data_IF_568748840582
#
_entry.id   IF_568748840582
#
_cell.length_a   1.000
_cell.length_b   1.000
_cell.length_c   1.000
_cell.angle_alpha   90.00
_cell.angle_beta   90.00
_cell.angle_gamma   90.00
#
_symmetry.space_group_name_H-M   'P 1'
#
loop_
_entity.id
_entity.type
_entity.pdbx_description
1 polymer ?
#
# COMPACT_ATOMS: atom_id res chain seq x y z
N UNK A 1 -12.93 9.17 -16.07
CA UNK A 1 -14.63 10.08 -16.41
C UNK A 1 -15.74 9.46 -17.01
N UNK A 2 -16.12 8.14 -16.55
CA UNK A 2 -17.42 7.35 -17.16
C UNK A 2 -17.40 6.43 -15.32
N UNK A 3 -17.38 6.81 -14.28
CA UNK A 3 -17.55 6.37 -12.67
C UNK A 3 -18.35 7.31 -12.30
N UNK A 4 -18.53 8.63 -12.49
CA UNK A 4 -19.26 10.24 -11.93
C UNK A 4 -20.74 9.83 -11.79
N UNK A 5 -21.31 8.77 -12.39
CA UNK A 5 -22.67 9.17 -12.51
C UNK A 5 -22.99 7.96 -11.84
N UNK A 6 -22.45 6.88 -10.92
CA UNK A 6 -23.51 5.87 -9.91
C UNK A 6 -22.34 6.24 -8.82
N UNK A 7 -23.18 6.70 -7.65
CA UNK A 7 -23.03 6.74 -6.56
C UNK A 7 -23.10 5.40 -5.96
N UNK A 8 -21.85 4.79 -6.05
CA UNK A 8 -21.94 3.61 -5.07
C UNK A 8 -21.06 3.96 -3.71
N UNK A 9 -22.52 3.68 -2.87
CA UNK A 9 -23.11 4.23 -1.98
C UNK A 9 -21.73 4.27 0.08
N UNK A 10 -20.69 3.50 -1.01
CA UNK A 10 -19.14 3.50 0.32
C UNK A 10 -17.89 4.28 -0.78
N UNK A 11 -18.00 4.64 -1.51
CA UNK A 11 -16.69 5.34 -2.81
C UNK A 11 -15.79 5.91 -1.44
N UNK A 12 -16.26 7.00 -0.63
CA UNK A 12 -16.20 7.70 0.09
C UNK A 12 -15.18 6.70 1.43
N UNK A 13 -15.67 5.63 1.42
CA UNK A 13 -14.61 4.82 2.94
C UNK A 13 -13.91 4.38 2.35
N UNK A 14 -13.79 3.81 1.00
CA UNK A 14 -12.58 3.70 -0.23
C UNK A 14 -11.85 4.47 -0.11
N UNK A 15 -12.00 6.11 -0.31
CA UNK A 15 -11.36 6.72 -0.42
C UNK A 15 -10.43 7.63 0.97
N UNK A 16 -11.29 7.12 2.30
CA UNK A 16 -10.77 7.43 3.42
C UNK A 16 -9.95 6.43 4.04
N UNK A 17 -10.05 5.46 3.33
CA UNK A 17 -9.11 3.91 4.02
C UNK A 17 -7.91 3.29 3.48
N UNK A 18 -7.95 4.27 2.06
CA UNK A 18 -6.31 4.54 1.47
C UNK A 18 -5.84 5.02 1.68
N UNK A 19 -5.22 6.42 2.41
CA UNK A 19 -4.27 7.07 3.05
C UNK A 19 -4.06 6.65 4.24
N UNK A 20 -4.94 6.46 5.00
CA UNK A 20 -4.92 5.16 6.62
C UNK A 20 -4.10 4.16 6.09
N UNK A 21 -4.35 3.19 5.14
CA UNK A 21 -3.65 1.98 4.91
C UNK A 21 -2.32 2.54 4.55
N UNK A 22 -1.94 3.16 3.20
CA UNK A 22 -0.66 3.93 2.78
C UNK A 22 0.26 4.32 4.42
N UNK A 23 -0.17 5.08 5.08
CA UNK A 23 0.22 5.70 6.45
C UNK A 23 0.94 4.41 7.36
N UNK A 24 -0.20 3.73 7.44
CA UNK A 24 0.41 2.13 8.18
C UNK A 24 1.48 1.98 7.56
N UNK A 25 1.49 1.38 5.95
CA UNK A 25 2.60 0.18 5.51
C UNK A 25 3.61 1.09 5.04
N UNK A 26 3.73 2.76 5.35
CA UNK A 26 4.76 3.47 5.18
C UNK A 26 5.46 3.29 6.13
N UNK A 27 4.98 3.44 7.30
CA UNK A 27 5.22 4.24 9.08
C UNK A 27 6.32 2.69 8.91
N UNK A 28 5.42 1.71 8.88
CA UNK A 28 6.28 0.01 8.84
C UNK A 28 7.84 -0.10 8.25
N UNK A 29 7.52 0.03 7.23
CA UNK A 29 9.06 0.14 6.19
C UNK A 29 9.98 0.93 6.52
N UNK A 30 9.24 2.50 7.30
CA UNK A 30 10.41 2.95 7.76
C UNK A 30 11.37 2.64 9.06
N UNK A 31 10.01 2.09 9.56
CA UNK A 31 11.04 1.60 11.14
C UNK A 31 11.94 -0.40 10.55
N UNK A 32 11.72 -0.46 9.72
CA UNK A 32 12.35 -1.51 9.15
C UNK A 32 13.53 -1.19 8.32
N UNK A 33 13.64 0.09 7.84
CA UNK A 33 14.49 0.80 7.45
C UNK A 33 15.52 1.31 8.39
N UNK A 34 15.54 1.29 9.41
CA UNK A 34 15.80 2.02 10.53
C UNK A 34 16.45 3.16 10.03
N UNK A 35 15.85 3.65 9.80
CA UNK A 35 15.71 5.54 9.72
C UNK A 35 16.23 5.98 10.48
N UNK A 36 17.26 6.79 10.81
CA UNK A 36 17.24 7.72 11.49
C UNK A 36 15.95 8.80 12.27
N UNK A 37 15.66 8.58 13.35
CA UNK A 37 14.74 9.50 14.36
C UNK A 37 14.33 10.76 13.64
N UNK A 38 15.26 11.68 13.40
CA UNK A 38 14.85 12.80 12.69
C UNK A 38 14.34 12.84 11.29
N UNK A 39 15.28 12.15 10.80
CA UNK A 39 14.67 11.70 8.94
C UNK A 39 13.00 10.95 9.37
N UNK A 40 13.32 10.64 10.25
CA UNK A 40 12.02 9.49 10.70
C UNK A 40 10.70 10.53 10.55
N UNK A 41 10.39 11.09 11.53
CA UNK A 41 9.79 12.57 11.85
C UNK A 41 9.90 13.40 10.17
N UNK A 42 10.83 13.52 9.60
CA UNK A 42 10.16 14.17 8.38
C UNK A 42 9.95 13.73 7.55
N UNK A 43 10.17 12.34 6.92
CA UNK A 43 9.88 11.38 5.56
C UNK A 43 7.81 10.79 6.59
N UNK A 44 7.82 10.68 7.93
CA UNK A 44 6.33 10.32 7.91
C UNK A 44 5.13 11.99 8.21
N UNK A 45 5.98 13.21 7.98
CA UNK A 45 5.39 14.39 8.03
C UNK A 45 5.51 14.51 6.32
N UNK A 46 5.93 14.31 5.35
CA UNK A 46 5.83 14.00 4.14
C UNK A 46 4.84 13.40 3.52
N UNK A 47 5.06 11.96 4.07
CA UNK A 47 4.18 10.77 3.78
C UNK A 47 2.27 10.74 4.31
N UNK A 48 2.01 11.99 5.53
CA UNK A 48 0.85 12.42 5.93
C UNK A 48 0.71 13.49 5.03
N UNK A 49 1.86 14.73 4.49
CA UNK A 49 1.40 15.61 3.78
C UNK A 49 0.71 15.20 2.08
N UNK A 50 1.41 14.14 1.87
CA UNK A 50 1.12 13.32 0.25
C UNK A 50 -0.42 12.77 0.11
N UNK A 51 -0.15 12.46 1.81
CA UNK A 51 -1.96 11.92 1.97
C UNK A 51 -3.14 12.49 2.16
N UNK A 52 -2.78 13.84 2.97
CA UNK A 52 -3.50 14.96 3.31
C UNK A 52 -3.93 15.34 1.06
N UNK A 53 -2.64 15.95 0.84
CA UNK A 53 -2.80 16.35 -0.62
C UNK A 53 -3.86 15.70 -1.17
N UNK A 54 -3.69 14.88 -1.73
CA UNK A 54 -4.57 13.64 -2.22
C UNK A 54 -5.43 13.20 -1.92
N UNK A 55 -6.21 13.38 -0.87
CA UNK A 55 -7.26 13.38 -0.31
C UNK A 55 -8.25 14.50 -0.96
N UNK A 56 -7.29 15.68 -0.18
CA UNK A 56 -8.02 17.18 -0.85
C UNK A 56 -7.94 17.05 -2.25
N UNK A 57 -7.34 16.53 -3.34
CA UNK A 57 -7.32 16.10 -4.75
C UNK A 57 -8.49 15.06 -4.90
N UNK A 58 -8.65 14.15 -4.29
CA UNK A 58 -9.57 13.00 -4.79
C UNK A 58 -10.87 13.57 -4.48
N UNK A 59 -11.68 13.44 -5.70
CA UNK A 59 -13.01 14.27 -6.24
C UNK A 59 -13.49 12.80 -5.12
N UNK A 60 -14.28 12.33 -4.08
CA UNK A 60 -15.01 11.94 -3.24
C UNK A 60 -15.53 10.38 -4.31
N UNK A 61 -16.24 11.46 -5.03
CA UNK A 61 -17.59 10.28 -6.29
C UNK A 61 -16.44 10.06 -6.98
N UNK A 62 -15.49 9.82 -7.24
CA UNK A 62 -14.55 8.83 -8.55
C UNK A 62 -13.33 8.05 -7.82
N UNK A 63 -13.26 7.00 -8.76
CA UNK A 63 -12.23 6.22 -8.50
C UNK A 63 -10.93 7.28 -9.24
N UNK A 64 -9.66 7.82 -8.23
CA UNK A 64 -8.50 8.02 -8.50
C UNK A 64 -7.64 7.15 -8.91
N UNK A 65 -7.22 6.80 -10.43
CA UNK A 65 -6.00 5.89 -10.62
C UNK A 65 -4.63 6.49 -10.06
N UNK A 66 -4.35 7.47 -10.13
CA UNK A 66 -3.64 8.26 -10.11
C UNK A 66 -2.87 8.06 -8.57
N UNK A 67 -3.76 8.56 -7.90
CA UNK A 67 -3.14 8.32 -6.11
C UNK A 67 -2.94 6.87 -5.71
N UNK A 68 -3.90 5.88 -6.78
CA UNK A 68 -3.11 4.40 -6.51
C UNK A 68 -2.12 4.30 -6.98
N UNK A 69 -1.36 4.63 -8.17
CA UNK A 69 -0.21 4.75 -8.95
C UNK A 69 0.88 5.40 -7.67
N UNK A 70 0.76 6.67 -7.26
CA UNK A 70 1.92 6.98 -6.29
C UNK A 70 1.85 6.32 -4.99
N UNK A 71 0.65 6.23 -4.59
CA UNK A 71 0.87 5.18 -3.07
C UNK A 71 1.50 3.73 -3.75
N UNK A 72 1.54 3.06 -4.53
CA UNK A 72 1.91 1.72 -5.26
C UNK A 72 3.57 2.21 -5.34
N UNK A 73 3.89 3.09 -6.18
CA UNK A 73 5.02 4.17 -6.63
C UNK A 73 5.96 3.74 -5.04
N UNK A 74 5.19 4.52 -4.51
CA UNK A 74 5.95 4.81 -2.91
C UNK A 74 6.49 3.56 -2.29
N UNK A 75 5.27 2.88 -2.06
CA UNK A 75 5.83 1.81 -1.23
C UNK A 75 6.65 0.75 -2.07
N UNK A 76 6.79 0.39 -3.32
CA UNK A 76 7.58 -0.30 -4.13
C UNK A 76 9.14 -0.05 -3.93
N UNK A 77 9.18 1.35 -4.05
CA UNK A 77 10.33 2.10 -4.27
C UNK A 77 10.69 1.68 -3.13
N UNK A 78 10.36 1.96 -1.51
CA UNK A 78 10.19 1.51 -0.36
C UNK A 78 11.06 0.51 -0.46
N UNK A 79 10.05 -1.00 -0.36
CA UNK A 79 10.86 -2.35 -0.51
C UNK A 79 11.76 -2.56 -1.19
N UNK A 80 12.28 -1.46 -2.92
CA UNK A 80 13.60 -2.25 -3.05
C UNK A 80 14.27 -1.34 -2.28
N UNK A 81 14.60 -0.21 -1.60
CA UNK A 81 15.35 0.50 -0.85
C UNK A 81 16.09 -0.38 0.32
N UNK A 82 14.88 -1.29 0.90
CA UNK A 82 15.16 -2.26 1.91
C UNK A 82 15.99 -3.50 1.09
N UNK A 83 15.81 -4.34 0.05
CA UNK A 83 16.52 -5.41 -0.24
C UNK A 83 17.96 -4.61 -0.97
N UNK A 84 18.01 -3.50 -1.28
CA UNK A 84 19.35 -2.83 -1.84
C UNK A 84 20.02 -2.65 -0.42
N UNK A 85 19.44 -2.41 0.23
CA UNK A 85 20.31 -2.35 2.04
C UNK A 85 20.92 -3.51 2.56
N UNK A 86 19.89 -4.64 2.02
CA UNK A 86 20.01 -5.84 2.53
C UNK A 86 21.14 -6.71 1.62
N UNK A 87 20.82 -6.42 0.25
CA UNK A 87 22.12 -6.53 -0.49
C UNK A 87 23.67 -6.29 -0.16
N UNK A 88 23.44 -4.86 0.17
CA UNK A 88 24.60 -4.28 0.24
C UNK A 88 25.18 -4.83 1.65
N UNK A 89 24.25 -4.76 2.54
CA UNK A 89 25.07 -5.45 4.09
C UNK A 89 25.58 -6.64 3.46
N UNK A 90 26.77 -7.37 4.25
CA UNK A 90 27.82 -8.27 4.20
C UNK A 90 27.14 -8.99 5.36
N UNK A 91 26.02 -9.28 5.81
CA UNK A 91 25.25 -10.13 6.63
C UNK A 91 24.43 -10.89 6.09
N UNK A 92 24.36 -12.08 6.19
CA UNK A 92 23.92 -13.52 5.35
C UNK A 92 22.19 -12.96 5.99
N UNK A 93 21.39 -12.87 5.01
CA UNK A 93 20.07 -12.84 4.39
C UNK A 93 19.82 -14.11 5.21
N UNK A 94 19.09 -14.19 6.77
CA UNK A 94 18.43 -14.55 7.44
C UNK A 94 16.53 -14.72 7.00
N UNK A 95 16.56 -16.19 6.39
CA UNK A 95 15.28 -16.68 5.49
C UNK A 95 13.96 -16.47 6.59
N UNK A 96 14.27 -16.33 8.25
CA UNK A 96 13.56 -16.31 9.48
C UNK A 96 13.29 -15.15 9.09
N UNK A 97 13.84 -14.53 8.76
CA UNK A 97 13.25 -13.12 9.49
C UNK A 97 11.78 -12.26 8.97
N UNK A 98 10.96 -12.28 9.40
CA UNK A 98 9.74 -11.81 9.43
C UNK A 98 9.65 -10.55 8.37
N UNK A 99 10.50 -9.61 8.59
CA UNK A 99 10.49 -8.63 8.05
C UNK A 99 10.38 -8.97 6.15
N UNK A 100 11.61 -9.39 6.49
CA UNK A 100 11.58 -10.21 5.01
C UNK A 100 11.01 -10.27 4.20
N UNK A 101 10.35 -11.63 4.91
CA UNK A 101 8.88 -11.87 4.24
C UNK A 101 7.48 -10.91 4.03
N UNK A 102 7.62 -9.98 4.91
CA UNK A 102 6.94 -8.69 4.63
C UNK A 102 7.01 -7.56 3.91
N UNK A 103 8.72 -7.59 3.17
CA UNK A 103 8.79 -6.78 2.34
C UNK A 103 8.44 -7.23 1.50
N UNK A 104 8.79 -8.97 0.94
CA UNK A 104 8.55 -9.38 -0.57
C UNK A 104 6.97 -9.35 -0.39
N UNK A 105 6.43 -9.55 0.54
CA UNK A 105 4.41 -9.80 0.21
C UNK A 105 3.71 -7.86 -0.48
N UNK A 106 4.13 -6.74 0.47
CA UNK A 106 4.38 -5.92 0.59
C UNK A 106 5.29 -5.55 -1.43
N UNK A 107 6.31 -5.98 -1.51
CA UNK A 107 6.28 -5.59 -2.82
C UNK A 107 5.86 -6.41 -4.08
N UNK A 108 5.03 -7.53 -4.01
CA UNK A 108 4.49 -8.30 -4.95
C UNK A 108 3.11 -7.55 -5.19
N UNK A 109 2.52 -7.44 -3.97
CA UNK A 109 1.50 -6.87 -3.88
C UNK A 109 0.86 -5.64 -4.65
N UNK A 110 2.50 -4.34 -3.88
CA UNK A 110 1.86 -3.40 -4.76
C UNK A 110 2.26 -3.16 -5.82
N UNK A 111 3.31 -4.00 -6.51
CA UNK A 111 4.00 -3.92 -8.00
C UNK A 111 3.02 -4.47 -9.00
N UNK A 112 2.34 -5.56 -8.51
CA UNK A 112 1.39 -6.25 -9.33
C UNK A 112 -0.25 -5.42 -9.29
N UNK A 113 -0.10 -4.35 -8.47
CA UNK A 113 -1.40 -3.42 -8.90
C UNK A 113 -1.28 -2.58 -9.57
N UNK A 114 -0.33 -1.98 -9.72
CA UNK A 114 0.17 -1.40 -11.39
C UNK A 114 -0.43 -2.15 -12.25
N UNK A 115 -0.09 -3.13 -12.50
CA UNK A 115 -0.35 -4.11 -13.46
C UNK A 115 -1.97 -4.33 -13.31
N UNK A 116 -2.46 -4.33 -12.72
CA UNK A 116 -4.20 -4.56 -12.52
C UNK A 116 -4.94 -3.12 -12.89
N UNK A 117 -4.23 -2.14 -12.81
CA UNK A 117 -5.03 -0.58 -12.87
C UNK A 117 -4.74 -0.32 -14.17
N UNK A 118 -4.11 -0.54 -15.25
CA UNK A 118 -3.96 -0.64 -16.46
C UNK A 118 -4.81 -1.77 -16.92
N UNK A 119 -4.97 -2.58 -16.78
CA UNK A 119 -5.64 -4.17 -16.80
C UNK A 119 -7.31 -3.34 -16.59
N UNK A 120 -7.11 -2.90 -15.54
CA UNK A 120 -8.48 -2.50 -15.07
C UNK A 120 -9.07 -1.31 -16.18
N UNK A 121 -8.62 -0.30 -16.47
CA UNK A 121 -8.81 0.91 -17.32
C UNK A 121 -9.12 0.18 -18.74
N UNK A 122 -8.38 -1.10 -19.50
CA UNK A 122 -8.46 -1.67 -20.45
C UNK A 122 -10.31 -2.00 -20.52
N UNK A 123 -9.94 -2.79 -19.44
CA UNK A 123 -11.95 -3.48 -19.30
C UNK A 123 -12.76 -2.54 -19.03
N UNK A 124 -12.87 -1.20 -18.77
CA UNK A 124 -13.76 -0.16 -18.56
C UNK A 124 -14.20 -0.05 -19.72
N UNK A 125 -12.75 0.24 -21.15
CA UNK A 125 -13.03 0.79 -22.22
C UNK A 125 -13.86 -0.21 -23.20
N UNK A 126 -13.40 -1.56 -22.73
CA UNK A 126 -13.99 -2.61 -23.76
C UNK A 126 -15.09 -3.44 -22.88
N UNK A 127 -15.03 -3.69 -21.99
CA UNK A 127 -16.09 -4.29 -21.10
C UNK A 127 -17.07 -3.81 -19.49
N UNK A 128 -17.39 -2.89 -19.58
CA UNK A 128 -17.69 -2.28 -18.52
C UNK A 128 -18.23 -3.24 -17.51
N UNK A 129 -19.42 -4.35 -18.02
CA UNK A 129 -19.43 -5.77 -16.77
C UNK A 129 -18.30 -6.33 -16.20
N UNK A 130 -17.46 -7.20 -17.39
CA UNK A 130 -16.10 -7.49 -16.85
C UNK A 130 -15.31 -6.74 -15.53
N UNK A 131 -15.42 -5.34 -16.07
CA UNK A 131 -14.38 -4.16 -15.39
C UNK A 131 -15.31 -4.15 -13.91
N UNK A 132 -16.32 -4.23 -14.01
CA UNK A 132 -16.62 -4.33 -12.67
C UNK A 132 -16.91 -5.51 -11.75
N UNK A 133 -16.82 -6.47 -11.88
CA UNK A 133 -16.62 -7.88 -11.18
C UNK A 133 -15.21 -7.82 -10.70
N UNK A 134 -14.47 -7.33 -12.07
CA UNK A 134 -13.08 -7.69 -11.67
C UNK A 134 -12.25 -6.23 -10.64
N UNK A 135 -12.98 -5.38 -10.86
CA UNK A 135 -12.86 -4.44 -9.86
C UNK A 135 -13.29 -4.63 -7.77
N UNK A 136 -14.24 -5.89 -7.82
CA UNK A 136 -14.63 -6.19 -6.82
C UNK A 136 -13.94 -7.41 -6.31
N UNK A 137 -13.21 -8.03 -6.97
CA UNK A 137 -12.29 -8.88 -7.00
C UNK A 137 -10.83 -8.19 -6.68
N UNK A 138 -11.08 -7.50 -7.27
CA UNK A 138 -9.34 -6.40 -6.39
C UNK A 138 -9.58 -5.87 -5.05
N UNK A 139 -10.51 -5.28 -4.97
CA UNK A 139 -11.01 -4.59 -3.22
C UNK A 139 -11.05 -5.61 -2.52
N UNK A 140 -11.68 -6.61 -2.95
CA UNK A 140 -12.01 -8.42 -1.81
C UNK A 140 -10.28 -8.51 -1.74
N UNK A 141 -9.31 -8.65 -2.41
CA UNK A 141 -8.01 -9.29 -2.63
C UNK A 141 -7.17 -8.14 -1.69
N UNK A 142 -7.83 -6.43 -1.89
CA UNK A 142 -6.84 -5.81 -0.59
C UNK A 142 -7.70 -5.90 0.82
N UNK A 143 -8.67 -5.87 1.08
CA UNK A 143 -9.47 -6.51 2.11
C UNK A 143 -8.62 -7.31 2.94
N UNK A 144 -8.44 -8.63 2.38
CA UNK A 144 -7.73 -10.11 2.85
C UNK A 144 -6.90 -9.76 2.64
N UNK A 145 -5.30 -9.06 2.16
CA UNK A 145 -3.85 -8.72 2.14
C UNK A 145 -3.90 -7.80 3.32
N UNK A 146 -5.08 -6.57 3.59
CA UNK A 146 -5.09 -5.82 4.98
C UNK A 146 -5.04 -6.66 5.84
N UNK A 147 -5.97 -7.71 5.94
CA UNK A 147 -6.21 -8.54 7.26
C UNK A 147 -4.78 -9.46 7.88
N UNK A 148 -4.19 -9.93 6.73
CA UNK A 148 -3.05 -10.39 6.80
C UNK A 148 -2.44 -9.38 7.62
N UNK A 149 -2.07 -8.06 6.82
CA UNK A 149 -0.53 -7.27 7.26
C UNK A 149 -1.57 -7.30 9.27
N UNK A 150 -2.80 -6.70 9.29
CA UNK A 150 -3.02 -6.74 10.95
C UNK A 150 -2.36 -7.41 11.75
N UNK A 151 -2.93 -8.66 11.13
CA UNK A 151 -2.11 -10.09 11.69
C UNK A 151 -0.53 -10.28 12.01
N UNK A 152 -0.07 -9.82 10.62
CA UNK A 152 1.25 -9.85 10.85
C UNK A 152 1.85 -8.98 11.76
N UNK A 153 1.39 -7.56 11.75
CA UNK A 153 1.60 -6.64 12.68
C UNK A 153 1.20 -6.51 14.47
N UNK A 154 0.11 -7.18 14.87
CA UNK A 154 -0.09 -7.87 16.11
C UNK A 154 0.97 -8.64 16.63
N UNK A 155 1.57 -9.71 15.33
CA UNK A 155 1.90 -11.30 15.59
C UNK A 155 3.30 -10.99 15.92
N UNK A 156 3.93 -9.80 15.66
CA UNK A 156 5.70 -9.04 15.49
C UNK A 156 5.51 -8.51 16.75
N UNK A 157 5.04 -8.20 17.88
CA UNK A 157 5.24 -7.79 18.64
C UNK A 157 6.49 -8.21 19.40
N UNK A 158 7.61 -7.59 20.02
CA UNK A 158 8.93 -7.89 20.66
C UNK A 158 8.67 -9.11 21.70
N UNK A 159 8.95 -9.93 22.14
CA UNK A 159 8.67 -10.96 23.37
C UNK A 159 10.01 -10.01 24.21
N UNK A 160 9.24 -9.05 24.92
CA UNK A 160 10.07 -8.19 25.50
C UNK A 160 9.45 -8.21 27.26
N UNK A 161 8.59 -9.19 27.94
CA UNK A 161 7.70 -9.20 29.14
C UNK A 161 8.16 -10.70 29.84
N UNK A 162 9.13 -11.16 29.78
CA UNK A 162 9.52 -12.31 31.00
C UNK A 162 10.84 -12.66 30.91
N UNK A 163 11.71 -12.05 31.66
CA UNK A 163 13.25 -12.09 32.36
C UNK A 163 13.50 -11.31 32.76
#
# INVERSE_FOLDING_TARGET
MYFSERHMKNLWLYNVSKPIQFILVFTYLLEVLNIDRIKLKAWLGAGCAIGIALLFAAKFDSYNSLEDAIFNTVIVGLCVLYFKRMIESETPVTLSSSEFWFCCGLFIFYGTSLWFAGTLEFMIENNLPLARKFFYILVANSYIFYCIIIYALLSSRPKNAHG
#
